data_IF_385264236014
#
_entry.id   IF_385264236014
#
_cell.length_a   1.000
_cell.length_b   1.000
_cell.length_c   1.000
_cell.angle_alpha   90.00
_cell.angle_beta   90.00
_cell.angle_gamma   90.00
#
_symmetry.space_group_name_H-M   'P 1'
#
loop_
_entity.id
_entity.type
_entity.pdbx_description
1 polymer ?
#
# COMPACT_ATOMS: atom_id res chain seq x y z
N UNK A 1 15.06 -23.71 0.60
CA UNK A 1 15.68 -23.14 -0.56
C UNK A 1 15.51 -21.85 -0.77
N UNK A 2 15.80 -20.96 -1.23
CA UNK A 2 15.59 -19.48 -1.54
C UNK A 2 14.68 -19.53 -2.85
N UNK A 3 13.87 -18.98 -3.37
CA UNK A 3 13.17 -18.84 -4.40
C UNK A 3 13.03 -17.20 -5.11
N UNK A 4 13.37 -16.59 -6.04
CA UNK A 4 13.20 -15.12 -6.49
C UNK A 4 11.85 -15.65 -7.71
N UNK A 5 10.96 -14.54 -7.41
CA UNK A 5 9.79 -14.64 -8.24
C UNK A 5 9.72 -13.09 -8.67
N UNK A 6 9.26 -12.78 -10.33
CA UNK A 6 9.76 -11.60 -10.83
C UNK A 6 8.70 -11.42 -11.83
N UNK A 7 7.88 -10.53 -11.85
CA UNK A 7 6.62 -9.97 -12.42
C UNK A 7 6.62 -10.61 -14.17
N UNK A 8 7.71 -10.10 -14.93
CA UNK A 8 8.15 -10.02 -16.11
C UNK A 8 7.88 -11.31 -16.80
N UNK A 9 7.53 -12.49 -15.89
CA UNK A 9 7.24 -13.60 -16.80
C UNK A 9 5.87 -14.27 -16.28
N UNK A 10 5.21 -13.72 -14.43
CA UNK A 10 3.90 -14.01 -14.60
C UNK A 10 2.86 -14.13 -15.54
N UNK A 11 1.91 -14.57 -15.34
CA UNK A 11 0.55 -14.43 -15.71
C UNK A 11 0.07 -13.22 -15.15
N UNK A 12 -0.25 -12.36 -16.52
CA UNK A 12 -1.10 -11.03 -16.13
C UNK A 12 -3.01 -11.28 -16.59
N UNK A 13 -3.45 -11.67 -15.31
CA UNK A 13 -4.55 -11.07 -15.56
C UNK A 13 -5.45 -10.82 -14.99
N UNK A 14 -6.37 -10.36 -15.30
CA UNK A 14 -7.80 -9.75 -14.42
C UNK A 14 -8.38 -10.30 -13.32
N UNK A 15 -8.53 -10.33 -12.61
CA UNK A 15 -9.25 -10.71 -10.99
C UNK A 15 -9.64 -10.08 -10.29
N UNK A 16 -10.84 -10.55 -9.66
CA UNK A 16 -11.85 -10.55 -8.91
C UNK A 16 -11.33 -10.78 -7.52
N UNK A 17 -11.07 -9.57 -6.60
CA UNK A 17 -10.44 -10.23 -5.46
C UNK A 17 -11.23 -9.42 -3.80
N UNK A 18 -12.17 -10.55 -3.03
CA UNK A 18 -12.80 -10.44 -2.22
C UNK A 18 -12.00 -8.88 -0.91
N UNK A 19 -12.71 -8.19 -0.78
CA UNK A 19 -11.78 -7.42 0.35
C UNK A 19 -10.73 -6.82 -0.27
N UNK A 20 -10.25 -6.75 -1.47
CA UNK A 20 -9.16 -6.36 -2.13
C UNK A 20 -9.61 -5.49 -3.28
N UNK A 21 -8.45 -4.82 -4.14
CA UNK A 21 -9.07 -4.38 -5.09
C UNK A 21 -9.07 -5.41 -6.86
N UNK A 22 -10.10 -4.83 -7.54
CA UNK A 22 -10.30 -5.57 -8.78
C UNK A 22 -9.00 -5.37 -9.42
N UNK A 23 -8.48 -6.31 -10.07
CA UNK A 23 -7.09 -5.58 -10.49
C UNK A 23 -6.49 -6.86 -11.72
N UNK A 24 -5.51 -5.97 -12.85
CA UNK A 24 -4.43 -6.55 -13.67
C UNK A 24 -3.36 -7.17 -12.38
N UNK A 25 -3.37 -9.01 -11.98
CA UNK A 25 -2.10 -9.05 -11.44
C UNK A 25 -1.52 -9.85 -12.20
N UNK A 26 -0.28 -9.72 -12.01
CA UNK A 26 0.89 -10.98 -11.97
C UNK A 26 1.09 -12.06 -11.21
N UNK A 27 0.93 -13.45 -11.85
CA UNK A 27 1.02 -14.35 -10.90
C UNK A 27 2.02 -15.30 -11.39
N UNK A 28 2.66 -15.93 -10.62
CA UNK A 28 3.38 -17.03 -10.67
C UNK A 28 3.33 -18.45 -10.56
N UNK A 29 2.14 -18.70 -10.01
CA UNK A 29 1.36 -20.09 -9.78
C UNK A 29 -0.11 -19.52 -9.84
N UNK A 30 -0.70 -19.74 -11.36
CA UNK A 30 -1.94 -19.75 -11.81
C UNK A 30 -2.46 -21.47 -11.59
N UNK A 31 -2.83 -21.49 -10.06
CA UNK A 31 -3.49 -23.35 -9.93
C UNK A 31 -5.06 -23.07 -10.51
N UNK A 32 -5.41 -23.01 -12.03
CA UNK A 32 -6.82 -22.76 -13.05
C UNK A 32 -6.88 -24.08 -13.29
N UNK A 33 -8.13 -24.37 -12.99
CA UNK A 33 -8.67 -25.93 -13.40
C UNK A 33 -8.15 -27.40 -13.04
N UNK A 34 -7.43 -27.03 -11.89
CA UNK A 34 -6.99 -28.60 -11.19
C UNK A 34 -7.94 -29.17 -10.16
N UNK A 35 -7.56 -30.65 -10.46
CA UNK A 35 -8.00 -31.72 -9.74
C UNK A 35 -6.94 -32.69 -9.04
N UNK A 36 -6.67 -32.18 -7.61
CA UNK A 36 -5.79 -33.35 -6.95
C UNK A 36 -4.02 -32.02 -7.47
N UNK A 37 -3.98 -31.51 -6.97
CA UNK A 37 -2.23 -30.89 -7.21
C UNK A 37 -2.32 -30.38 -5.91
N UNK A 38 -0.91 -30.65 -6.00
CA UNK A 38 -0.26 -30.16 -4.56
C UNK A 38 1.62 -29.25 -5.05
N UNK A 39 1.71 -28.16 -4.33
CA UNK A 39 2.72 -27.00 -4.02
C UNK A 39 3.30 -27.93 -2.70
N UNK A 40 4.46 -28.44 -2.94
CA UNK A 40 5.51 -28.52 -1.50
C UNK A 40 6.64 -28.13 -1.33
N UNK A 41 6.72 -26.80 -0.77
CA UNK A 41 8.02 -26.34 -0.76
C UNK A 41 8.97 -26.62 -0.42
N UNK A 42 9.05 -28.05 0.97
CA UNK A 42 9.76 -28.67 1.65
C UNK A 42 11.17 -27.51 2.22
N UNK A 43 10.41 -26.83 3.06
CA UNK A 43 10.70 -25.58 4.12
C UNK A 43 11.13 -24.14 3.09
N UNK A 44 11.20 -24.17 1.79
CA UNK A 44 11.69 -22.93 0.76
C UNK A 44 10.86 -21.75 1.16
N UNK A 45 11.85 -20.74 0.95
CA UNK A 45 10.95 -19.39 1.02
C UNK A 45 11.15 -18.80 -0.35
N UNK A 46 9.62 -18.15 -0.77
CA UNK A 46 9.94 -17.73 -2.03
C UNK A 46 9.86 -15.97 -1.75
N UNK A 47 10.54 -15.28 -2.31
CA UNK A 47 10.57 -13.85 -2.61
C UNK A 47 10.27 -13.38 -3.46
N UNK A 48 9.00 -12.62 -3.32
CA UNK A 48 8.23 -12.18 -4.92
C UNK A 48 8.96 -10.58 -4.87
N UNK A 49 9.13 -10.45 -5.83
CA UNK A 49 9.27 -8.56 -6.65
C UNK A 49 8.51 -8.42 -7.11
N UNK A 50 8.10 -7.10 -6.54
CA UNK A 50 6.56 -5.82 -6.97
C UNK A 50 5.77 -6.68 -6.59
N UNK A 51 4.78 -5.86 -7.37
CA UNK A 51 3.15 -6.18 -6.84
C UNK A 51 2.93 -7.92 -7.45
N UNK A 52 3.13 -8.47 -7.45
CA UNK A 52 2.83 -10.18 -7.19
C UNK A 52 1.67 -10.91 -6.47
N UNK A 53 1.16 -11.30 -7.36
CA UNK A 53 -0.20 -12.47 -7.01
C UNK A 53 0.75 -13.67 -6.58
N UNK A 54 1.07 -14.41 -5.54
CA UNK A 54 2.32 -15.57 -5.83
C UNK A 54 0.84 -16.52 -6.26
N UNK A 55 0.04 -16.88 -5.49
CA UNK A 55 -1.11 -17.92 -5.84
C UNK A 55 -2.33 -18.02 -6.02
N UNK A 56 -2.70 -17.90 -6.93
CA UNK A 56 -3.81 -17.86 -7.64
C UNK A 56 -4.76 -19.24 -7.55
N UNK A 57 -5.66 -19.70 -7.18
CA UNK A 57 -6.42 -21.05 -6.97
C UNK A 57 -7.41 -20.81 -7.78
N UNK A 58 -7.94 -21.28 -9.15
CA UNK A 58 -9.58 -20.89 -9.57
C UNK A 58 -10.01 -22.24 -10.41
N UNK A 59 -11.23 -22.01 -9.84
CA UNK A 59 -11.79 -23.13 -10.53
C UNK A 59 -11.15 -24.93 -10.63
N UNK A 60 -10.85 -25.13 -8.63
CA UNK A 60 -9.90 -25.96 -8.92
C UNK A 60 -10.23 -26.82 -7.38
N UNK A 61 -10.06 -28.23 -7.49
CA UNK A 61 -10.23 -29.05 -6.13
C UNK A 61 -8.99 -30.00 -5.75
N UNK A 62 -8.93 -30.14 -4.43
CA UNK A 62 -7.96 -30.90 -4.02
C UNK A 62 -6.62 -30.38 -4.12
N UNK A 63 -6.76 -29.26 -3.77
CA UNK A 63 -5.33 -28.26 -4.08
C UNK A 63 -4.82 -28.04 -2.55
N UNK A 64 -3.57 -28.03 -2.51
CA UNK A 64 -2.94 -28.38 -1.41
C UNK A 64 -1.25 -27.60 -1.35
N UNK A 65 -1.34 -26.58 -0.62
CA UNK A 65 0.09 -25.40 -0.64
C UNK A 65 0.73 -25.86 0.66
N UNK A 66 1.83 -26.74 0.57
CA UNK A 66 2.47 -26.79 1.92
C UNK A 66 4.07 -26.45 1.91
N UNK A 67 4.78 -26.48 3.33
CA UNK A 67 6.05 -25.87 3.93
C UNK A 67 6.68 -25.18 2.93
N UNK A 68 6.00 -24.05 3.04
CA UNK A 68 6.35 -22.59 1.83
C UNK A 68 5.85 -21.62 2.70
N UNK A 69 7.44 -20.72 2.61
CA UNK A 69 7.06 -19.21 3.73
C UNK A 69 7.04 -18.07 2.24
N UNK A 70 6.25 -17.33 2.36
CA UNK A 70 6.04 -16.37 1.60
C UNK A 70 6.74 -15.03 1.99
N UNK A 71 7.40 -14.57 1.38
CA UNK A 71 7.59 -13.07 1.55
C UNK A 71 7.81 -11.99 0.44
N UNK A 72 8.56 -10.30 0.20
CA UNK A 72 8.21 -10.09 -0.99
C UNK A 72 9.73 -9.33 -0.48
N UNK A 73 10.28 -8.87 -1.76
CA UNK A 73 11.97 -7.90 -1.59
C UNK A 73 11.71 -7.01 -1.22
N UNK A 74 10.50 -6.43 -1.27
CA UNK A 74 10.58 -4.94 -0.33
C UNK A 74 8.99 -5.35 0.07
N UNK A 75 9.13 -4.34 1.04
CA UNK A 75 8.22 -4.83 2.14
C UNK A 75 6.89 -3.49 1.18
N UNK A 76 5.51 -3.29 1.44
CA UNK A 76 4.97 -3.09 0.54
C UNK A 76 4.47 -1.22 0.89
N UNK A 77 4.28 -1.16 2.26
CA UNK A 77 4.83 -0.10 2.85
C UNK A 77 5.91 0.60 3.08
N UNK A 78 6.28 2.07 4.26
CA UNK A 78 7.19 2.20 4.24
C UNK A 78 7.56 3.19 4.94
N UNK A 79 8.30 3.55 6.22
CA UNK A 79 8.51 3.64 7.36
C UNK A 79 9.50 4.82 7.52
N UNK A 80 9.41 5.70 8.37
CA UNK A 80 10.86 6.52 8.81
C UNK A 80 10.28 7.31 10.68
N UNK A 81 11.04 7.41 11.42
CA UNK A 81 11.09 7.81 12.07
C UNK A 81 10.66 9.21 12.63
N UNK A 82 9.66 9.71 13.46
CA UNK A 82 9.75 11.14 13.90
C UNK A 82 11.11 11.98 14.32
N UNK A 83 11.57 12.65 14.47
CA UNK A 83 13.30 13.19 14.61
C UNK A 83 13.19 13.89 15.60
N UNK A 84 12.14 15.20 14.82
CA UNK A 84 12.05 16.71 15.19
C UNK A 84 10.58 17.15 14.95
N UNK A 85 10.59 18.31 15.63
CA UNK A 85 9.45 19.27 15.68
C UNK A 85 9.80 20.65 15.70
N UNK A 86 8.66 21.80 14.70
CA UNK A 86 8.54 22.58 14.89
C UNK A 86 7.34 23.03 15.28
N UNK A 87 7.24 23.57 16.82
CA UNK A 87 5.79 23.96 17.26
C UNK A 87 5.54 25.14 16.34
N UNK A 88 6.49 25.93 16.49
CA UNK A 88 5.53 27.39 16.09
C UNK A 88 5.09 27.18 14.73
N UNK A 89 5.98 26.94 13.75
CA UNK A 89 5.81 26.39 12.37
C UNK A 89 4.22 25.35 11.78
N UNK A 90 4.13 24.41 13.11
CA UNK A 90 3.23 23.34 13.32
C UNK A 90 3.98 22.49 12.28
N UNK A 91 5.12 22.39 12.01
CA UNK A 91 5.63 21.19 11.26
C UNK A 91 6.93 20.02 12.01
N UNK A 92 7.37 19.07 11.14
CA UNK A 92 8.07 17.58 11.97
C UNK A 92 8.43 17.01 10.68
N UNK A 93 10.02 16.89 11.14
CA UNK A 93 10.57 15.86 10.37
C UNK A 93 10.98 14.90 10.72
N UNK A 94 10.89 13.71 9.45
CA UNK A 94 10.77 12.30 9.61
C UNK A 94 12.09 12.11 8.71
N UNK A 95 13.05 11.33 9.43
CA UNK A 95 14.06 10.59 8.91
C UNK A 95 13.62 9.13 8.37
N UNK A 96 13.04 8.91 7.57
CA UNK A 96 13.16 7.66 6.53
C UNK A 96 14.18 6.28 6.36
N UNK A 97 14.00 5.72 6.72
CA UNK A 97 14.86 4.34 6.88
C UNK A 97 15.36 4.40 5.43
N UNK A 98 16.68 3.81 5.42
CA UNK A 98 17.47 3.51 4.33
C UNK A 98 17.08 2.44 3.13
N UNK A 99 16.36 1.67 3.82
CA UNK A 99 15.29 0.30 2.86
C UNK A 99 14.13 1.08 2.13
N UNK A 100 13.81 1.87 2.45
CA UNK A 100 12.38 2.86 1.54
C UNK A 100 13.00 4.05 0.44
N UNK A 101 13.80 4.24 -0.20
CA UNK A 101 14.24 5.04 -1.18
C UNK A 101 13.13 6.03 -1.73
N UNK A 102 12.75 7.40 -1.70
CA UNK A 102 12.01 7.80 -1.85
C UNK A 102 12.56 8.97 -3.38
N UNK A 103 11.13 9.85 -3.63
CA UNK A 103 11.57 11.29 -4.66
C UNK A 103 10.46 12.19 -4.01
N UNK A 104 11.09 13.40 -4.19
CA UNK A 104 10.08 14.26 -3.62
C UNK A 104 9.48 15.11 -4.75
N UNK A 105 8.84 15.16 -5.90
CA UNK A 105 7.99 15.43 -6.45
C UNK A 105 7.25 16.43 -6.49
N UNK A 106 7.11 17.94 -6.46
CA UNK A 106 6.25 18.72 -6.31
C UNK A 106 6.00 19.25 -5.08
N UNK A 107 6.46 18.95 -4.30
CA UNK A 107 6.59 19.30 -2.48
C UNK A 107 5.29 18.05 -2.30
N UNK A 108 5.47 16.45 -2.76
CA UNK A 108 4.96 15.53 -2.36
C UNK A 108 6.03 14.17 -2.64
N UNK A 109 5.94 13.18 -1.41
CA UNK A 109 6.94 12.75 -1.70
C UNK A 109 6.20 11.23 -2.43
N UNK A 110 6.66 10.36 -3.09
CA UNK A 110 6.89 9.32 -3.77
C UNK A 110 8.16 8.39 -3.23
N UNK A 111 7.41 7.05 -3.10
CA UNK A 111 7.86 6.07 -2.28
C UNK A 111 8.63 5.10 -3.32
N UNK A 112 10.13 4.96 -4.09
CA UNK A 112 10.18 3.94 -5.00
C UNK A 112 10.66 2.82 -4.89
N UNK A 113 9.72 1.60 -4.83
CA UNK A 113 9.85 0.54 -5.01
C UNK A 113 10.14 -0.41 -6.70
N UNK A 114 10.75 -1.57 -6.19
CA UNK A 114 10.60 -2.35 -7.55
C UNK A 114 9.20 -2.87 -8.17
N UNK A 115 9.24 -2.17 -9.76
CA UNK A 115 7.99 -2.29 -10.42
C UNK A 115 6.77 -1.64 -10.31
N UNK A 116 7.03 -0.90 -9.13
CA UNK A 116 5.61 0.27 -8.52
C UNK A 116 6.39 1.48 -7.68
N UNK A 117 5.47 2.12 -7.35
CA UNK A 117 5.71 3.62 -6.28
C UNK A 117 4.30 3.55 -5.98
N UNK A 118 4.01 4.39 -4.18
CA UNK A 118 3.36 4.64 -3.62
C UNK A 118 3.35 5.66 -3.10
N UNK A 119 2.70 6.65 -2.52
CA UNK A 119 2.49 7.76 -1.76
C UNK A 119 2.30 7.21 -0.31
N UNK A 120 2.14 8.86 0.53
CA UNK A 120 2.01 8.51 1.68
C UNK A 120 0.63 7.77 2.11
N UNK A 121 -0.58 8.22 1.28
CA UNK A 121 -1.87 7.62 1.57
C UNK A 121 -2.47 7.03 3.03
N UNK A 122 -2.43 5.95 2.94
CA UNK A 122 -2.84 5.82 4.41
C UNK A 122 -1.57 6.01 5.79
N UNK A 123 -1.59 6.63 6.58
CA UNK A 123 -0.51 6.61 7.77
C UNK A 123 -0.96 6.02 8.95
N UNK A 124 -0.14 5.53 9.64
CA UNK A 124 -0.23 5.13 11.04
C UNK A 124 1.02 5.44 11.32
N UNK A 125 1.15 5.35 13.18
CA UNK A 125 1.99 5.69 14.13
C UNK A 125 1.98 4.85 14.91
N UNK A 126 3.31 4.22 14.90
CA UNK A 126 3.91 2.82 15.86
C UNK A 126 4.30 3.13 16.40
N UNK A 127 4.06 2.45 17.97
CA UNK A 127 5.50 2.75 19.13
C UNK A 127 6.99 1.75 18.91
N UNK A 128 7.81 2.06 18.86
CA UNK A 128 8.77 1.70 18.96
C UNK A 128 9.24 0.47 19.67
N UNK A 129 9.20 0.89 20.52
CA UNK A 129 9.46 0.00 22.00
C UNK A 129 8.42 -1.11 22.22
N UNK A 130 7.07 -1.01 22.03
CA UNK A 130 6.15 -1.86 22.03
C UNK A 130 5.96 -2.99 20.23
N UNK A 131 6.17 -2.37 19.87
CA UNK A 131 6.18 -2.57 18.33
C UNK A 131 4.94 -3.06 17.76
N UNK A 132 3.91 -2.00 18.49
CA UNK A 132 2.56 -2.07 18.08
C UNK A 132 2.40 -0.49 17.92
N UNK A 133 0.59 0.08 17.49
CA UNK A 133 0.23 1.07 17.17
C UNK A 133 0.02 2.00 18.32
N UNK A 134 0.88 3.47 18.14
CA UNK A 134 0.63 3.92 19.41
C UNK A 134 -0.67 4.58 19.96
N UNK A 135 -0.24 4.37 21.43
CA UNK A 135 -1.45 4.78 21.90
C UNK A 135 -2.29 6.22 21.79
N UNK A 136 -3.60 6.73 21.53
CA UNK A 136 -4.32 7.39 20.78
C UNK A 136 -3.82 7.94 19.69
N UNK A 137 -2.94 7.11 18.71
CA UNK A 137 -2.40 7.32 17.37
C UNK A 137 -3.50 8.47 16.58
N UNK A 138 -4.87 7.97 16.55
CA UNK A 138 -6.05 8.85 15.59
C UNK A 138 -5.83 10.60 15.86
N UNK A 139 -4.82 10.82 17.17
CA UNK A 139 -4.57 12.42 17.28
C UNK A 139 -3.98 12.87 16.25
N UNK A 140 -2.48 11.90 16.00
CA UNK A 140 -1.97 12.65 14.68
C UNK A 140 -1.86 12.23 13.81
N UNK A 141 -2.52 10.63 13.06
CA UNK A 141 -2.98 10.14 11.89
C UNK A 141 -4.49 9.97 11.42
N UNK A 142 -4.89 9.83 9.95
CA UNK A 142 -3.34 10.07 9.40
C UNK A 142 -3.14 11.56 9.27
N UNK A 143 -2.08 11.33 8.34
CA UNK A 143 -1.64 12.69 7.95
C UNK A 143 -2.81 13.37 7.25
N UNK A 144 -3.06 14.52 7.31
CA UNK A 144 -3.84 14.99 6.70
C UNK A 144 -3.26 15.78 4.86
N UNK A 145 -3.02 14.26 3.99
CA UNK A 145 -2.65 14.91 3.18
C UNK A 145 -3.70 15.23 1.81
N UNK A 146 -5.00 15.83 1.79
CA UNK A 146 -5.81 16.41 0.80
C UNK A 146 -6.48 17.51 1.64
N UNK A 147 -6.93 18.55 0.93
CA UNK A 147 -7.80 19.63 1.46
C UNK A 147 -8.81 19.81 -0.07
N UNK A 148 -9.97 20.87 0.55
CA UNK A 148 -11.11 21.40 -1.07
C UNK A 148 -10.44 22.43 -2.09
N UNK A 149 -10.74 22.39 -3.19
CA UNK A 149 -9.72 23.48 -3.95
C UNK A 149 -10.94 24.27 -3.41
N UNK A 150 -9.95 25.86 -4.03
CA UNK A 150 -10.57 27.01 -3.46
C UNK A 150 -11.36 27.22 -4.64
N UNK A 151 -10.18 26.98 -6.03
CA UNK A 151 -11.30 28.01 -7.27
C UNK A 151 -12.25 26.44 -7.73
N UNK A 152 -13.21 26.83 -8.21
CA UNK A 152 -14.29 25.86 -8.92
C UNK A 152 -15.53 26.52 -9.82
N UNK A 153 -15.53 26.38 -10.56
CA UNK A 153 -15.94 27.06 -11.90
C UNK A 153 -17.25 26.14 -12.87
N UNK A 154 -18.43 26.80 -12.57
CA UNK A 154 -19.62 25.62 -13.48
C UNK A 154 -19.72 24.22 -13.29
N UNK A 155 -18.84 23.88 -12.30
CA UNK A 155 -19.13 22.49 -12.05
C UNK A 155 -20.42 21.84 -11.29
N UNK A 156 -21.30 22.71 -11.19
CA UNK A 156 -22.64 22.55 -10.90
C UNK A 156 -23.60 22.26 -12.11
N UNK A 157 -22.80 22.81 -13.20
CA UNK A 157 -23.60 22.64 -14.74
C UNK A 157 -23.41 21.56 -15.06
N UNK A 158 -22.40 20.59 -14.78
CA UNK A 158 -22.30 18.96 -14.84
C UNK A 158 -23.24 18.20 -14.40
N UNK A 159 -24.66 18.24 -15.09
CA UNK A 159 -25.71 17.02 -14.76
C UNK A 159 -25.57 15.92 -15.57
N UNK A 160 -25.61 14.94 -14.62
CA UNK A 160 -25.40 13.50 -14.68
C UNK A 160 -27.23 13.04 -15.27
N UNK A 161 -27.56 12.27 -16.58
CA UNK A 161 -28.80 11.53 -16.75
C UNK A 161 -29.05 10.56 -15.72
N UNK A 162 -28.20 10.02 -14.52
CA UNK A 162 -28.59 8.98 -14.11
C UNK A 162 -28.30 9.17 -12.91
N UNK A 163 -28.35 8.36 -11.67
CA UNK A 163 -27.90 8.67 -10.58
C UNK A 163 -26.21 8.18 -10.59
N UNK A 164 -25.33 9.12 -9.95
CA UNK A 164 -24.17 9.10 -9.75
C UNK A 164 -23.96 8.71 -8.19
N UNK A 165 -22.74 7.49 -8.18
CA UNK A 165 -22.30 6.99 -7.40
C UNK A 165 -20.73 8.01 -6.82
N UNK A 166 -21.33 8.64 -5.90
CA UNK A 166 -20.10 9.45 -5.23
C UNK A 166 -18.95 9.27 -5.12
N UNK A 167 -18.92 7.52 -4.30
CA UNK A 167 -17.88 7.00 -3.63
C UNK A 167 -16.76 6.56 -4.91
N UNK A 168 -16.98 6.73 -6.42
CA UNK A 168 -16.56 6.60 -7.17
C UNK A 168 -15.30 6.80 -7.40
N UNK A 169 -14.20 6.40 -7.36
CA UNK A 169 -12.61 6.46 -7.39
C UNK A 169 -12.58 7.81 -8.29
N UNK A 170 -13.20 7.97 -9.53
CA UNK A 170 -12.70 9.08 -10.58
C UNK A 170 -13.18 10.38 -10.09
N UNK A 171 -14.36 10.25 -9.35
CA UNK A 171 -15.22 11.33 -8.89
C UNK A 171 -14.87 12.13 -7.78
N UNK A 172 -14.83 11.04 -6.85
CA UNK A 172 -13.79 11.23 -5.37
C UNK A 172 -12.77 12.53 -5.34
N UNK A 173 -12.10 12.45 -6.65
CA UNK A 173 -11.29 13.40 -6.67
C UNK A 173 -11.37 15.10 -7.06
N UNK A 174 -12.76 14.94 -7.51
CA UNK A 174 -13.70 16.26 -8.16
C UNK A 174 -13.42 17.13 -6.65
N UNK A 175 -12.46 18.42 -6.86
CA UNK A 175 -12.83 19.32 -5.65
C UNK A 175 -11.46 19.18 -4.59
N UNK A 176 -10.63 18.05 -4.64
CA UNK A 176 -9.77 18.11 -4.15
C UNK A 176 -8.67 18.16 -4.97
N UNK A 177 -7.70 18.94 -3.90
CA UNK A 177 -6.21 19.31 -4.21
C UNK A 177 -5.01 18.81 -2.84
N UNK A 178 -3.76 18.53 -2.88
CA UNK A 178 -2.94 18.08 -2.35
C UNK A 178 -3.04 19.27 -1.20
N UNK A 179 -2.52 18.88 -0.09
CA UNK A 179 -2.00 19.84 1.19
C UNK A 179 -0.95 20.13 1.71
N UNK A 180 -0.72 18.69 2.18
CA UNK A 180 0.74 18.81 2.84
C UNK A 180 1.92 18.83 1.59
N UNK A 181 2.59 19.25 2.35
CA UNK A 181 4.02 19.83 0.92
C UNK A 181 4.79 19.50 2.13
N UNK A 182 6.09 18.99 1.39
CA UNK A 182 7.31 18.56 1.99
C UNK A 182 8.92 19.30 1.80
N UNK A 183 9.89 18.77 2.15
CA UNK A 183 11.19 19.20 1.84
C UNK A 183 12.34 18.48 2.50
N UNK A 184 13.57 17.95 1.87
CA UNK A 184 13.91 17.37 2.40
C UNK A 184 15.12 18.58 2.65
N UNK A 185 15.52 18.36 4.28
CA UNK A 185 16.05 19.29 5.00
C UNK A 185 17.78 18.86 5.55
N UNK A 186 18.05 17.48 5.03
CA UNK A 186 18.99 16.63 4.92
C UNK A 186 18.97 15.36 4.28
N UNK A 187 19.74 14.90 3.95
CA UNK A 187 19.71 13.55 3.17
C UNK A 187 18.38 12.30 3.94
N UNK A 188 17.64 11.72 3.68
CA UNK A 188 16.89 10.79 3.94
C UNK A 188 15.92 11.59 5.25
N UNK A 189 15.79 12.47 5.87
CA UNK A 189 15.02 13.63 6.59
C UNK A 189 14.23 14.43 5.73
N UNK A 190 12.74 14.08 6.07
CA UNK A 190 12.02 15.04 5.40
C UNK A 190 11.17 15.98 6.66
N UNK A 191 10.99 17.06 6.37
CA UNK A 191 9.86 18.16 6.84
C UNK A 191 8.62 17.97 6.18
N UNK A 192 7.63 17.94 7.05
CA UNK A 192 6.12 17.87 6.53
C UNK A 192 5.71 19.10 6.91
N UNK A 193 4.92 19.98 6.17
CA UNK A 193 4.24 21.26 6.09
C UNK A 193 2.60 21.05 6.14
N UNK A 194 2.03 21.88 6.62
CA UNK A 194 0.47 21.75 6.18
C UNK A 194 -0.60 21.01 7.10
N UNK A 195 0.15 19.93 7.69
CA UNK A 195 -0.55 18.55 8.73
C UNK A 195 -1.53 19.95 9.78
N UNK A 196 -2.79 19.15 9.92
CA UNK A 196 -3.64 19.80 10.41
C UNK A 196 -4.09 19.25 12.00
N UNK A 197 -3.80 17.31 12.21
CA UNK A 197 -3.79 17.05 13.24
C UNK A 197 -2.88 17.49 14.65
N UNK A 198 -2.04 16.95 15.17
CA UNK A 198 -1.84 17.22 16.41
C UNK A 198 -0.67 16.93 15.83
N UNK A 199 1.04 17.20 16.32
CA UNK A 199 2.36 16.59 15.54
C UNK A 199 2.69 15.63 16.12
N UNK A 200 3.14 14.46 15.15
CA UNK A 200 3.23 12.97 16.01
C UNK A 200 4.20 12.61 16.75
N UNK A 201 4.27 12.04 17.66
CA UNK A 201 4.94 12.12 18.96
C UNK A 201 6.50 11.87 18.43
N UNK A 202 7.49 12.27 19.03
CA UNK A 202 9.03 12.51 18.38
C UNK A 202 9.55 10.72 19.10
N UNK A 203 10.13 10.45 18.23
CA UNK A 203 10.62 8.70 18.31
C UNK A 203 9.79 7.36 18.24
N UNK A 204 8.36 7.89 17.50
CA UNK A 204 7.42 7.17 17.34
C UNK A 204 7.93 6.93 15.37
N UNK A 205 7.25 5.64 14.99
CA UNK A 205 7.55 5.25 13.75
C UNK A 205 6.20 5.58 12.83
N UNK A 206 6.18 6.29 11.63
CA UNK A 206 5.24 6.74 10.69
C UNK A 206 5.42 5.55 9.85
N UNK A 207 3.92 4.76 9.73
CA UNK A 207 4.06 3.57 8.58
C UNK A 207 3.20 4.60 7.64
N UNK A 208 3.23 4.29 6.12
CA UNK A 208 2.91 4.52 5.00
C UNK A 208 2.53 3.80 4.05
N UNK A 209 1.25 3.55 3.44
CA UNK A 209 0.87 2.33 2.99
C UNK A 209 0.21 2.80 1.54
N UNK A 210 0.16 3.87 0.72
CA UNK A 210 -0.39 4.35 -0.06
C UNK A 210 -1.93 4.56 -0.19
N UNK A 211 -2.38 4.68 -1.39
CA UNK A 211 -3.68 5.21 -1.24
C UNK A 211 -4.36 3.88 -0.91
N UNK A 212 -5.87 4.10 -0.68
CA UNK A 212 -6.37 2.82 0.09
C UNK A 212 -7.15 2.57 -1.61
N UNK A 213 -6.40 1.00 -1.40
CA UNK A 213 -7.70 -0.16 -2.60
C UNK A 213 -5.71 0.39 -3.70
N UNK A 214 -5.08 1.31 -4.02
CA UNK A 214 -3.72 0.83 -4.68
C UNK A 214 -3.31 -0.04 -3.69
N UNK A 215 -3.16 -0.35 -2.22
CA UNK A 215 -2.40 -0.41 -1.68
C UNK A 215 -2.76 -2.66 -0.84
N UNK A 216 -3.96 -2.59 -1.74
CA UNK A 216 -4.45 -4.11 -1.72
C UNK A 216 -4.65 -4.65 -3.02
N UNK A 217 -3.42 -4.64 -3.71
CA UNK A 217 -3.63 -5.06 -5.14
C UNK A 217 -2.69 -6.54 -5.01
N UNK A 218 -2.29 -7.25 -3.92
CA UNK A 218 -1.73 -8.45 -4.13
C UNK A 218 -1.30 -9.09 -2.78
N UNK A 219 -2.80 -9.80 -2.61
CA UNK A 219 -3.02 -10.68 -1.49
C UNK A 219 -1.81 -12.19 -1.84
N UNK A 220 -1.47 -12.68 -0.89
CA UNK A 220 -0.55 -14.06 -0.97
C UNK A 220 -1.07 -15.00 -1.58
N UNK A 221 -2.35 -14.86 -1.28
CA UNK A 221 -3.40 -15.90 -1.91
C UNK A 221 -4.48 -16.03 -2.20
N UNK A 222 -4.87 -16.22 -3.19
CA UNK A 222 -6.48 -15.74 -3.70
C UNK A 222 -7.21 -17.29 -3.86
N UNK A 223 -8.22 -17.37 -3.62
CA UNK A 223 -8.95 -19.01 -3.85
C UNK A 223 -10.21 -18.48 -4.46
N UNK A 224 -10.35 -18.94 -5.66
CA UNK A 224 -12.02 -18.91 -5.49
C UNK A 224 -12.78 -19.75 -6.56
N UNK A 225 -14.33 -19.83 -6.51
CA UNK A 225 -15.01 -21.18 -7.22
C UNK A 225 -14.10 -22.34 -6.96
N UNK A 226 -13.02 -22.83 -5.67
CA UNK A 226 -12.53 -23.61 -5.66
C UNK A 226 -13.02 -24.70 -4.57
N UNK A 227 -12.61 -25.84 -4.58
CA UNK A 227 -12.91 -26.49 -2.81
C UNK A 227 -11.89 -27.34 -2.73
N UNK A 228 -12.19 -27.53 -1.31
CA UNK A 228 -11.22 -28.73 -0.69
C UNK A 228 -9.80 -27.73 -0.98
N UNK A 229 -9.45 -27.02 -0.49
CA UNK A 229 -7.95 -25.83 -0.64
C UNK A 229 -7.62 -26.07 0.80
N UNK A 230 -6.30 -26.56 0.99
CA UNK A 230 -5.69 -26.53 2.00
C UNK A 230 -4.19 -25.67 2.06
N UNK A 231 -3.78 -24.98 3.05
CA UNK A 231 -2.76 -24.16 2.87
C UNK A 231 -2.17 -24.58 4.69
N UNK A 232 -0.85 -24.80 5.04
CA UNK A 232 0.13 -25.07 5.66
C UNK A 232 1.52 -24.81 5.89
#
# INVERSE_FOLDING_TARGET
>A
GVYHFYPDKGLNQFVYLSNHRDVFVRTAFPIINYDGFTIDGQGSTFIFHGTMLPFHVMESQNVEIKNVTVDWAMAFHSEGEVVKHDEKNHTFDVKFFDEYPYELRNGEINFIKEYYEHDLGQTIIYDKERKAISYNCIASTPISTVQKTKVRHNTDKVKYKYKVDKADLTLRKNGIENRISMEEVEPGVVRFFNHKKELPPIGSILTTKGQQGLNRVAPAVSVKASKDFKMD
#
